data_IF_703761298392
#
_entry.id   IF_703761298392
#
_cell.length_a   1.000
_cell.length_b   1.000
_cell.length_c   1.000
_cell.angle_alpha   90.00
_cell.angle_beta   90.00
_cell.angle_gamma   90.00
#
_symmetry.space_group_name_H-M   'P 1'
#
loop_
_entity.id
_entity.type
_entity.pdbx_description
1 polymer ?
#
# COMPACT_ATOMS: atom_id res chain seq x y z
N UNK A 1 -42.88 25.54 -5.18
CA UNK A 1 -41.19 25.03 -5.48
C UNK A 1 -40.61 24.12 -4.41
N UNK A 2 -40.98 22.76 -5.14
CA UNK A 2 -40.76 22.48 -3.82
C UNK A 2 -39.00 21.76 -3.62
N UNK A 3 -38.02 21.23 -2.80
CA UNK A 3 -36.76 21.01 -2.82
C UNK A 3 -36.38 19.49 -2.53
N UNK A 4 -36.79 18.88 -3.75
CA UNK A 4 -36.25 17.46 -3.71
C UNK A 4 -35.04 17.03 -2.96
N UNK A 5 -35.33 16.55 -1.32
CA UNK A 5 -33.81 16.40 -0.96
C UNK A 5 -33.39 14.71 -1.20
N UNK A 6 -32.22 14.64 -1.73
CA UNK A 6 -31.80 13.70 -2.49
C UNK A 6 -31.41 12.59 -1.36
N UNK A 7 -32.16 11.75 -1.36
CA UNK A 7 -31.51 10.34 0.04
C UNK A 7 -30.61 9.61 -0.76
N UNK A 8 -29.59 10.02 -0.81
CA UNK A 8 -28.26 8.65 -1.04
C UNK A 8 -28.36 7.59 0.08
N UNK A 9 -29.51 6.70 0.35
CA UNK A 9 -29.09 5.88 1.76
C UNK A 9 -28.28 4.41 1.18
N UNK A 10 -27.01 4.99 1.41
CA UNK A 10 -25.78 3.70 1.06
C UNK A 10 -26.34 2.38 1.84
N UNK A 11 -26.91 1.46 1.37
CA UNK A 11 -27.00 0.47 2.05
C UNK A 11 -25.71 -0.30 2.13
N UNK A 12 -25.20 -0.13 3.14
CA UNK A 12 -23.83 -0.55 3.96
C UNK A 12 -24.11 -2.16 3.45
N UNK A 13 -24.01 -3.29 2.41
CA UNK A 13 -23.82 -4.54 3.19
C UNK A 13 -22.49 -4.40 4.20
N UNK A 14 -22.47 -4.41 5.24
CA UNK A 14 -21.01 -4.74 5.65
C UNK A 14 -21.40 -6.40 5.91
N UNK A 15 -20.44 -7.01 5.32
CA UNK A 15 -20.30 -8.26 5.41
C UNK A 15 -19.60 -8.15 6.72
N UNK A 16 -19.70 -8.90 8.34
CA UNK A 16 -19.56 -8.55 9.59
C UNK A 16 -17.50 -8.99 9.10
N UNK A 17 -16.74 -8.54 9.27
CA UNK A 17 -15.36 -8.86 9.54
C UNK A 17 -15.25 -9.76 10.51
N UNK A 18 -14.82 -10.97 10.09
CA UNK A 18 -14.26 -12.08 11.05
C UNK A 18 -14.09 -11.87 12.52
N UNK A 19 -14.68 -12.04 13.41
CA UNK A 19 -14.48 -11.55 14.94
C UNK A 19 -13.74 -12.87 15.61
N UNK A 20 -12.27 -12.33 15.45
CA UNK A 20 -11.30 -13.58 16.06
C UNK A 20 -10.30 -13.48 15.96
N UNK A 21 -9.31 -12.60 16.32
CA UNK A 21 -7.69 -12.37 16.34
C UNK A 21 -7.27 -10.90 15.08
N UNK A 22 -7.07 -10.27 15.97
CA UNK A 22 -7.27 -8.82 15.08
C UNK A 22 -6.50 -9.06 13.73
N UNK A 23 -7.21 -8.33 12.58
CA UNK A 23 -6.34 -8.43 11.14
C UNK A 23 -5.37 -7.52 11.29
N UNK A 24 -4.21 -8.67 10.73
CA UNK A 24 -3.00 -7.85 10.36
C UNK A 24 -2.60 -7.26 9.46
N UNK A 25 -1.96 -6.12 9.30
CA UNK A 25 -1.94 -5.32 7.54
C UNK A 25 -0.57 -4.82 8.04
N UNK A 26 -0.30 -5.16 6.94
CA UNK A 26 1.35 -4.44 6.24
C UNK A 26 0.48 -3.22 5.64
N UNK A 27 0.86 -1.78 5.97
CA UNK A 27 0.73 -0.46 4.77
C UNK A 27 2.72 0.05 4.51
N UNK A 28 2.73 -0.21 3.22
CA UNK A 28 3.87 0.55 2.47
C UNK A 28 4.08 1.52 1.32
N UNK A 29 4.90 2.32 1.95
CA UNK A 29 5.14 3.52 1.27
C UNK A 29 5.85 4.77 1.71
N UNK A 30 6.07 6.34 1.25
CA UNK A 30 7.22 7.21 1.43
C UNK A 30 7.36 7.81 0.67
N UNK A 31 8.40 8.54 1.30
CA UNK A 31 9.02 8.92 0.59
C UNK A 31 8.39 10.82 0.52
N UNK A 32 7.58 11.14 0.25
CA UNK A 32 6.96 12.39 0.49
C UNK A 32 5.69 12.11 1.11
N UNK A 33 5.04 13.25 1.80
CA UNK A 33 4.19 13.71 2.35
C UNK A 33 2.57 13.22 1.62
N UNK A 34 2.33 13.08 0.17
CA UNK A 34 1.88 12.31 -0.80
C UNK A 34 1.57 11.22 -0.30
N UNK A 35 2.27 10.28 0.12
CA UNK A 35 2.22 9.21 0.18
C UNK A 35 2.12 8.71 1.57
N UNK A 36 2.82 9.23 2.55
CA UNK A 36 2.50 9.09 4.04
C UNK A 36 1.03 9.53 4.74
N UNK A 37 0.84 10.47 4.55
CA UNK A 37 -0.51 11.13 4.76
C UNK A 37 -1.67 10.06 4.30
N UNK A 38 -1.83 10.15 2.95
CA UNK A 38 -2.72 8.73 3.00
C UNK A 38 -2.61 7.69 3.56
N UNK A 39 -1.54 7.02 3.90
CA UNK A 39 -1.35 5.81 4.48
C UNK A 39 -1.65 5.98 5.94
N UNK A 40 -1.76 6.90 6.85
CA UNK A 40 -1.83 7.16 8.22
C UNK A 40 -3.34 7.38 8.09
N UNK A 41 -4.16 8.20 7.53
CA UNK A 41 -5.68 7.99 7.15
C UNK A 41 -6.15 6.54 6.43
N UNK A 42 -5.22 6.05 5.98
CA UNK A 42 -5.85 4.36 5.92
C UNK A 42 -6.04 3.92 7.20
N UNK A 43 -4.62 3.72 8.21
CA UNK A 43 -4.05 3.23 9.19
C UNK A 43 -5.36 3.32 10.29
N UNK A 44 -5.88 4.75 10.36
CA UNK A 44 -6.46 5.51 11.25
C UNK A 44 -8.17 4.70 11.03
N UNK A 45 -8.52 4.52 9.77
CA UNK A 45 -9.97 4.34 9.36
C UNK A 45 -9.84 2.71 9.62
N UNK A 46 -9.09 1.97 9.23
CA UNK A 46 -9.29 0.81 10.05
C UNK A 46 -8.89 0.59 11.34
N UNK A 47 -8.46 1.22 12.15
CA UNK A 47 -8.47 1.37 13.92
C UNK A 47 -9.55 1.47 13.92
N UNK A 48 -10.36 2.62 13.53
CA UNK A 48 -11.75 3.03 13.71
C UNK A 48 -13.06 2.07 13.14
N UNK A 49 -12.34 0.91 12.41
CA UNK A 49 -13.48 -0.31 12.14
C UNK A 49 -13.41 -1.68 12.75
N UNK A 50 -11.58 -1.54 13.43
CA UNK A 50 -11.36 -2.65 13.41
C UNK A 50 -10.23 -2.37 14.58
N UNK A 51 -10.46 -2.08 15.94
CA UNK A 51 -9.65 -1.68 16.85
C UNK A 51 -8.87 -2.30 17.33
N UNK A 52 -9.06 -4.06 17.26
CA UNK A 52 -7.92 -4.80 18.01
C UNK A 52 -6.80 -5.48 16.14
N UNK A 53 -7.18 -4.37 15.48
CA UNK A 53 -6.22 -4.26 13.74
C UNK A 53 -4.34 -3.80 14.38
N UNK A 54 -3.93 -5.19 14.10
CA UNK A 54 -2.37 -5.14 14.35
C UNK A 54 -1.85 -4.55 12.80
N UNK A 55 -1.81 -3.26 12.95
CA UNK A 55 -0.72 -2.79 11.64
C UNK A 55 0.54 -2.23 12.25
N UNK A 56 1.40 -2.96 10.67
CA UNK A 56 2.71 -2.16 11.01
C UNK A 56 2.74 -1.63 9.28
N UNK A 57 4.01 -0.54 9.48
CA UNK A 57 4.74 0.24 8.58
C UNK A 57 5.70 -0.23 8.15
N UNK A 58 5.97 0.01 6.61
CA UNK A 58 7.14 -0.41 5.90
C UNK A 58 7.22 1.04 4.93
N UNK A 59 8.62 1.13 5.38
CA UNK A 59 9.35 2.62 4.77
C UNK A 59 10.37 2.40 4.26
N UNK A 60 10.79 3.65 3.37
CA UNK A 60 12.22 3.63 3.64
C UNK A 60 13.27 3.89 4.27
N UNK A 61 14.37 3.40 4.48
CA UNK A 61 15.30 4.07 5.51
C UNK A 61 15.99 5.46 5.31
N UNK A 62 16.13 6.09 6.54
CA UNK A 62 16.29 7.66 6.20
C UNK A 62 15.28 8.69 5.79
N UNK A 63 14.44 8.05 5.62
CA UNK A 63 13.04 8.77 5.27
C UNK A 63 12.02 10.00 5.84
N UNK A 64 11.07 10.85 5.49
CA UNK A 64 10.78 11.69 6.17
C UNK A 64 9.65 10.17 7.21
N UNK A 65 8.85 8.97 6.34
CA UNK A 65 8.02 8.47 7.56
C UNK A 65 8.71 7.52 8.74
N UNK A 66 10.18 7.56 8.32
CA UNK A 66 10.65 7.03 9.37
C UNK A 66 10.38 7.44 11.47
N UNK A 67 9.93 9.32 10.77
CA UNK A 67 9.64 9.76 11.83
C UNK A 67 8.02 10.13 12.00
N UNK A 68 7.42 10.59 10.95
CA UNK A 68 6.10 10.75 11.09
C UNK A 68 5.19 9.67 10.99
N UNK A 69 5.66 8.54 10.84
CA UNK A 69 4.94 7.35 11.22
C UNK A 69 4.70 7.07 12.66
N UNK A 70 5.41 6.93 13.36
CA UNK A 70 5.92 7.02 14.71
C UNK A 70 5.14 7.98 15.89
N UNK A 71 5.09 9.01 15.05
CA UNK A 71 4.35 10.37 15.58
C UNK A 71 3.10 10.29 15.51
N UNK A 72 2.52 9.58 14.53
CA UNK A 72 1.06 9.02 14.90
C UNK A 72 0.72 8.06 15.27
N UNK A 73 1.76 7.05 16.33
CA UNK A 73 1.46 5.85 17.14
C UNK A 73 1.47 4.73 16.33
N UNK A 74 2.57 4.87 15.05
CA UNK A 74 2.07 3.54 14.49
C UNK A 74 4.03 3.06 14.50
N UNK A 75 3.89 1.55 14.65
CA UNK A 75 5.16 0.75 13.93
C UNK A 75 5.64 0.79 12.72
N UNK A 76 6.72 1.43 12.31
CA UNK A 76 7.00 0.89 11.07
C UNK A 76 8.85 0.43 10.96
N UNK A 77 9.24 -0.47 10.07
CA UNK A 77 10.48 -0.40 10.04
C UNK A 77 10.87 0.11 8.40
N UNK A 78 12.13 0.31 8.42
CA UNK A 78 12.45 0.96 7.41
C UNK A 78 13.23 -0.47 6.12
N UNK A 79 13.34 -0.15 4.92
CA UNK A 79 13.80 -0.60 4.19
C UNK A 79 15.04 -0.02 3.24
N UNK A 80 15.93 -0.74 3.16
CA UNK A 80 17.32 -0.30 2.76
C UNK A 80 17.01 -0.12 1.04
N UNK A 81 16.10 1.03 0.59
CA UNK A 81 15.85 1.28 -0.61
C UNK A 81 16.38 2.98 -1.25
N UNK A 82 16.48 2.66 -2.46
CA UNK A 82 16.74 4.52 -3.01
C UNK A 82 16.30 3.98 -4.40
N UNK A 83 16.29 5.35 -4.47
CA UNK A 83 15.98 5.59 -5.99
C UNK A 83 17.27 5.71 -7.18
N UNK A 84 16.25 5.40 -8.40
CA UNK A 84 17.28 4.79 -9.64
C UNK A 84 18.10 6.12 -9.85
N UNK A 85 19.17 7.19 -10.51
CA UNK A 85 19.80 7.82 -10.67
C UNK A 85 19.64 7.69 -11.99
N UNK A 86 18.96 8.63 -12.98
CA UNK A 86 18.57 8.46 -14.24
C UNK A 86 19.42 9.03 -15.04
N UNK A 87 21.00 9.63 -14.11
CA UNK A 87 21.91 10.73 -15.17
C UNK A 87 23.21 9.83 -14.83
N UNK A 88 23.37 8.84 -14.32
CA UNK A 88 24.77 8.04 -13.76
C UNK A 88 24.17 6.25 -14.01
N UNK A 89 24.03 5.86 -15.05
CA UNK A 89 24.09 4.64 -14.59
C UNK A 89 24.82 3.88 -13.78
N UNK A 90 26.21 4.26 -13.56
CA UNK A 90 27.24 3.46 -13.20
C UNK A 90 26.62 3.09 -11.13
N UNK A 91 26.24 4.53 -10.85
CA UNK A 91 25.73 4.24 -9.64
C UNK A 91 24.69 3.60 -9.35
N UNK A 92 23.82 3.12 -10.22
CA UNK A 92 22.36 1.90 -10.44
C UNK A 92 23.02 0.72 -10.10
N UNK A 93 24.29 0.15 -10.16
CA UNK A 93 24.53 -0.73 -9.00
C UNK A 93 24.34 -1.25 -8.10
N UNK A 94 25.20 -0.31 -6.73
CA UNK A 94 24.72 0.00 -5.70
C UNK A 94 23.01 -0.21 -5.42
N UNK A 95 21.97 0.66 -5.88
CA UNK A 95 20.74 0.67 -6.21
C UNK A 95 20.54 -1.10 -6.23
N UNK A 96 20.94 -1.84 -7.74
CA UNK A 96 20.14 -3.05 -7.49
C UNK A 96 20.33 -3.77 -6.36
N UNK A 97 21.85 -3.67 -6.07
CA UNK A 97 22.29 -4.35 -4.07
C UNK A 97 21.56 -4.15 -3.59
N UNK A 98 20.68 -2.85 -3.17
CA UNK A 98 19.94 -2.17 -2.23
C UNK A 98 18.67 -2.86 -2.63
N UNK A 99 17.73 -2.83 -4.05
CA UNK A 99 16.67 -3.42 -3.79
C UNK A 99 16.92 -5.08 -3.71
N UNK A 100 17.68 -5.87 -3.79
CA UNK A 100 17.70 -7.35 -3.95
C UNK A 100 17.66 -7.68 -2.34
N UNK A 101 18.40 -6.64 -1.35
CA UNK A 101 18.60 -6.76 0.06
C UNK A 101 17.30 -6.12 0.64
N UNK A 102 16.58 -4.91 -0.01
CA UNK A 102 15.07 -5.01 0.17
C UNK A 102 13.97 -5.63 0.18
N UNK A 103 13.95 -6.64 -0.62
CA UNK A 103 13.44 -7.89 -0.78
C UNK A 103 13.70 -9.23 -0.03
N UNK A 104 14.84 -9.37 0.47
CA UNK A 104 15.04 -10.06 1.49
C UNK A 104 14.40 -9.62 2.79
N UNK A 105 14.70 -8.01 3.15
CA UNK A 105 14.50 -7.80 4.66
C UNK A 105 12.92 -7.74 4.45
N UNK A 106 11.96 -7.34 3.26
CA UNK A 106 10.89 -7.67 3.10
C UNK A 106 10.11 -8.86 3.40
N UNK A 107 11.09 -9.99 2.72
CA UNK A 107 10.41 -10.80 2.62
C UNK A 107 10.75 -11.46 4.73
N UNK A 108 11.62 -11.14 5.36
CA UNK A 108 11.70 -11.45 6.83
C UNK A 108 10.61 -11.04 7.53
N UNK A 109 10.03 -9.64 7.27
CA UNK A 109 9.42 -8.99 7.96
C UNK A 109 8.16 -9.40 7.53
N UNK A 110 7.81 -9.50 6.43
CA UNK A 110 6.16 -10.25 6.46
C UNK A 110 6.38 -11.76 6.71
N UNK A 111 7.48 -13.19 7.02
CA UNK A 111 7.28 -13.95 7.62
C UNK A 111 7.03 -13.95 8.99
N UNK A 112 7.75 -12.51 9.91
CA UNK A 112 7.90 -12.53 11.21
C UNK A 112 6.23 -11.72 11.13
N UNK A 113 5.34 -10.78 11.19
CA UNK A 113 4.80 -10.53 10.64
C UNK A 113 3.45 -11.36 10.56
N UNK A 114 3.64 -11.97 9.64
CA UNK A 114 2.48 -12.62 9.51
C UNK A 114 0.90 -11.76 8.68
N UNK A 115 1.15 -11.06 8.15
CA UNK A 115 0.06 -10.08 7.22
C UNK A 115 -1.26 -10.84 6.55
N UNK A 116 -2.67 -10.60 6.51
CA UNK A 116 -3.60 -11.53 6.15
C UNK A 116 -3.34 -10.20 4.65
N UNK A 117 -3.25 -9.31 4.43
CA UNK A 117 -3.19 -8.25 3.43
C UNK A 117 -2.24 -7.26 3.60
N UNK A 118 -1.62 -7.04 2.31
CA UNK A 118 -0.09 -5.89 2.20
C UNK A 118 -1.01 -4.38 1.15
N UNK A 119 -0.69 -3.39 2.15
CA UNK A 119 -1.23 -2.54 1.35
C UNK A 119 -0.01 -1.42 0.72
N UNK A 120 -0.28 -0.88 -0.79
CA UNK A 120 0.91 -0.28 -1.03
C UNK A 120 0.46 1.12 -1.57
N UNK A 121 0.83 2.12 -0.75
CA UNK A 121 0.38 3.83 -0.87
C UNK A 121 1.56 4.42 -2.29
N UNK A 122 2.22 3.81 -2.59
CA UNK A 122 3.38 4.58 -3.15
C UNK A 122 4.56 4.64 -3.13
N UNK A 123 5.72 5.08 -3.77
CA UNK A 123 7.03 5.30 -3.23
C UNK A 123 7.95 4.15 -2.93
N UNK A 124 9.54 4.41 -2.76
CA UNK A 124 9.93 3.42 -3.22
C UNK A 124 10.05 1.82 -2.25
N UNK A 125 9.59 1.91 -0.88
CA UNK A 125 9.06 0.55 0.00
C UNK A 125 7.86 0.16 -0.31
N UNK A 126 7.19 0.83 -1.17
CA UNK A 126 5.83 -0.09 -1.61
C UNK A 126 6.45 -1.35 -2.97
N UNK A 127 7.25 -1.22 -3.49
CA UNK A 127 7.47 -2.01 -4.75
C UNK A 127 8.26 -3.24 -4.03
N UNK A 128 9.17 -3.36 -3.43
CA UNK A 128 9.71 -4.51 -2.62
C UNK A 128 8.46 -5.25 -1.77
N UNK A 129 8.18 -4.71 -1.11
CA UNK A 129 6.75 -4.72 -0.28
C UNK A 129 6.00 -5.81 -0.77
N UNK A 130 5.28 -5.06 -1.60
CA UNK A 130 3.94 -5.83 -2.16
C UNK A 130 4.71 -6.87 -3.44
N UNK A 131 5.71 -6.56 -4.06
CA UNK A 131 6.38 -7.58 -4.72
C UNK A 131 6.49 -9.25 -3.56
N UNK A 132 6.98 -8.85 -2.65
CA UNK A 132 7.31 -10.26 -1.56
C UNK A 132 5.82 -10.65 -0.87
N UNK A 133 5.02 -9.79 -0.64
CA UNK A 133 3.71 -9.93 0.08
C UNK A 133 3.04 -11.14 -1.25
N UNK A 134 3.02 -10.87 -2.91
CA UNK A 134 2.50 -11.04 -3.51
C UNK A 134 3.40 -12.82 -3.63
N UNK A 135 4.47 -12.52 -3.91
CA UNK A 135 4.86 -14.23 -3.96
C UNK A 135 4.85 -14.85 -2.77
N UNK A 136 4.36 -14.55 -2.11
CA UNK A 136 3.91 -15.29 -0.66
C UNK A 136 2.89 -15.65 -0.70
N UNK A 137 1.71 -15.21 -1.78
CA UNK A 137 0.21 -15.33 -2.12
C UNK A 137 -0.30 -14.35 -0.67
N UNK A 138 0.42 -13.23 -0.16
CA UNK A 138 -0.17 -12.43 0.37
C UNK A 138 -1.25 -11.66 -0.14
N UNK A 139 -2.73 -11.24 -0.19
CA UNK A 139 -3.63 -10.27 -1.10
C UNK A 139 -2.77 -8.73 -0.97
N UNK A 140 -2.61 -8.19 -1.81
CA UNK A 140 -2.29 -7.08 -2.42
C UNK A 140 -3.06 -6.33 -2.53
N UNK A 141 -2.93 -4.84 -2.34
CA UNK A 141 -4.21 -3.66 -2.69
C UNK A 141 -2.76 -2.67 -2.84
N UNK A 142 -3.09 -1.67 -4.15
CA UNK A 142 -2.37 -0.70 -4.39
C UNK A 142 -3.86 0.63 -4.56
N UNK A 143 -3.38 1.75 -3.44
CA UNK A 143 -3.96 2.73 -3.35
C UNK A 143 -3.21 3.60 -4.13
N UNK A 144 -3.84 4.32 -5.05
CA UNK A 144 -2.76 5.49 -5.76
C UNK A 144 -3.34 6.73 -6.09
N UNK A 145 -3.20 7.91 -5.33
CA UNK A 145 -3.63 9.30 -5.00
C UNK A 145 -3.23 10.07 -6.38
N UNK A 146 -2.57 9.58 -6.82
CA UNK A 146 -2.04 10.92 -8.40
C UNK A 146 -3.03 10.36 -9.21
N UNK A 147 -3.30 11.64 -10.39
CA UNK A 147 -4.12 11.05 -11.53
C UNK A 147 -2.94 10.39 -12.30
N UNK A 148 -1.58 10.17 -12.37
CA UNK A 148 -1.03 8.90 -13.11
C UNK A 148 -0.08 7.97 -12.15
N UNK A 149 -0.52 6.61 -12.37
CA UNK A 149 0.37 5.84 -11.66
C UNK A 149 1.93 5.94 -11.59
N UNK A 150 2.52 5.92 -10.55
CA UNK A 150 3.85 5.73 -10.47
C UNK A 150 4.58 4.34 -10.86
N UNK A 151 5.72 4.32 -11.88
CA UNK A 151 5.97 3.19 -12.02
C UNK A 151 6.43 2.06 -11.43
N UNK A 152 6.32 2.38 -9.78
CA UNK A 152 6.11 0.67 -8.97
C UNK A 152 4.68 0.42 -9.10
N UNK A 153 3.52 1.41 -9.11
CA UNK A 153 2.28 0.90 -9.38
C UNK A 153 1.49 0.50 -10.06
N UNK A 154 2.74 0.59 -11.77
CA UNK A 154 2.23 0.58 -12.72
C UNK A 154 2.75 -1.03 -12.97
N UNK A 155 3.93 -1.36 -12.77
CA UNK A 155 4.36 -2.57 -12.50
C UNK A 155 3.60 -4.25 -11.59
N UNK A 156 3.13 -3.40 -10.39
CA UNK A 156 2.32 -4.15 -9.55
C UNK A 156 1.33 -4.50 -10.11
N UNK A 157 0.21 -3.36 -10.55
CA UNK A 157 -1.01 -3.55 -10.58
C UNK A 157 -1.67 -4.39 -11.28
N UNK A 158 -0.76 -5.65 -12.40
CA UNK A 158 -1.46 -6.68 -13.27
C UNK A 158 -1.63 -7.57 -12.09
N UNK A 159 -1.18 -7.95 -10.98
CA UNK A 159 -1.17 -8.92 -9.44
C UNK A 159 -1.90 -8.42 -8.14
N UNK A 160 -2.18 -7.03 -8.47
CA UNK A 160 -2.84 -6.30 -7.08
C UNK A 160 -4.41 -6.18 -7.28
N UNK A 161 -5.06 -6.32 -6.14
CA UNK A 161 -5.92 -5.13 -6.20
C UNK A 161 -5.93 -4.14 -6.40
N UNK A 162 -7.07 -2.99 -6.83
CA UNK A 162 -6.38 -1.63 -7.50
C UNK A 162 -7.39 -1.03 -6.87
N UNK A 163 -7.00 -0.28 -5.62
CA UNK A 163 -8.14 1.25 -5.33
C UNK A 163 -7.40 2.95 -5.99
N UNK A 164 -8.48 2.87 -6.65
CA UNK A 164 -8.11 4.03 -7.62
C UNK A 164 -8.81 5.32 -6.53
N UNK A 165 -7.97 6.72 -6.56
CA UNK A 165 -8.54 7.67 -4.91
C UNK A 165 -8.72 8.93 -6.05
N UNK A 166 -9.44 8.65 -7.06
CA UNK A 166 -9.99 10.06 -8.25
C UNK A 166 -10.62 9.58 -9.03
N UNK A 167 -12.03 9.38 -9.40
CA UNK A 167 -12.87 9.68 -10.43
C UNK A 167 -12.65 11.33 -11.27
N UNK A 168 -11.44 11.01 -11.58
CA UNK A 168 -11.35 12.20 -12.80
C UNK A 168 -10.71 11.98 -14.14
N UNK A 169 -11.07 11.96 -15.36
CA UNK A 169 -10.60 11.48 -16.59
C UNK A 169 -9.97 9.58 -16.56
N UNK A 170 -11.14 9.26 -17.05
CA UNK A 170 -11.34 7.98 -17.88
C UNK A 170 -10.56 7.46 -18.23
N UNK A 171 -9.60 7.10 -17.91
CA UNK A 171 -9.02 5.40 -17.99
C UNK A 171 -8.22 4.76 -17.04
N UNK A 172 -9.21 3.78 -16.82
CA UNK A 172 -9.14 2.92 -15.82
C UNK A 172 -7.69 1.86 -16.01
N UNK A 173 -6.97 1.41 -14.98
CA UNK A 173 -6.41 0.84 -15.28
C UNK A 173 -7.03 -0.92 -15.55
N UNK A 174 -6.62 -1.70 -16.42
CA UNK A 174 -7.35 -2.81 -16.76
C UNK A 174 -7.19 -3.56 -15.43
N UNK A 175 -8.53 -3.58 -14.54
CA UNK A 175 -9.02 -4.72 -13.82
C UNK A 175 -8.81 -5.93 -14.48
N UNK A 176 -8.26 -6.97 -13.37
CA UNK A 176 -8.43 -8.61 -13.25
C UNK A 176 -9.38 -8.69 -13.93
N UNK A 177 -9.24 -9.15 -15.37
CA UNK A 177 -10.61 -9.62 -15.46
C UNK A 177 -11.17 -10.75 -15.38
N UNK A 178 -12.28 -10.80 -14.49
CA UNK A 178 -12.69 -12.01 -13.55
C UNK A 178 -13.02 -12.96 -14.49
N UNK A 179 -12.23 -14.16 -14.60
CA UNK A 179 -12.33 -15.51 -15.67
C UNK A 179 -13.56 -16.33 -14.63
N UNK A 180 -14.78 -16.14 -14.13
CA UNK A 180 -15.77 -16.81 -13.80
C UNK A 180 -16.95 -17.33 -15.11
N UNK A 181 -16.11 -17.76 -16.65
CA UNK A 181 -17.07 -18.61 -16.80
C UNK A 181 -16.09 -19.85 -17.56
N UNK A 182 -16.87 -20.79 -16.82
CA UNK A 182 -16.93 -22.40 -17.20
C UNK A 182 -17.22 -22.57 -16.06
#
# INVERSE_FOLDING_TARGET
MSKEANNYTTKSNSTPLPTGKGVRLIISGGGTGGHIFPAISIANAIKELCPDAEILFVGAEGRMEMQRVPDAGYRIIGLPVAGFDRKHLWKNFSVLLKLIRSQWKARSIIKEFRPQVAVGVGGYASGPTLKMAGMMGIPTLIQEQNSYAGVTNKLLAQKACNLRGLRRHGKVLPGRKDNHDR
#
